data_IF_411856088847
#
_entry.id   IF_411856088847
#
_cell.length_a   1.000
_cell.length_b   1.000
_cell.length_c   1.000
_cell.angle_alpha   90.00
_cell.angle_beta   90.00
_cell.angle_gamma   90.00
#
_symmetry.space_group_name_H-M   'P 1'
#
loop_
_entity.id
_entity.type
_entity.pdbx_description
1 polymer ?
#
# COMPACT_ATOMS: atom_id res chain seq x y z
N UNK A 1 19.06 -36.26 -1.85
CA UNK A 1 19.47 -35.27 -2.41
C UNK A 1 18.06 -34.83 -3.20
N UNK A 2 18.03 -33.57 -2.35
CA UNK A 2 17.24 -32.90 -2.99
C UNK A 2 17.35 -32.35 -4.50
N UNK A 3 16.35 -32.42 -5.50
CA UNK A 3 16.91 -32.14 -6.91
C UNK A 3 16.63 -30.58 -6.69
N UNK A 4 17.59 -30.06 -7.41
CA UNK A 4 17.14 -28.50 -7.37
C UNK A 4 17.38 -28.22 -8.85
N UNK A 5 16.82 -29.34 -10.14
CA UNK A 5 16.56 -28.49 -11.35
C UNK A 5 15.60 -27.10 -11.68
N UNK A 6 16.48 -26.31 -11.60
CA UNK A 6 15.33 -24.97 -12.50
C UNK A 6 16.15 -25.22 -13.98
N UNK A 7 14.98 -25.83 -15.02
CA UNK A 7 15.32 -25.66 -16.37
C UNK A 7 16.35 -24.54 -16.94
N UNK A 8 17.17 -24.92 -17.92
CA UNK A 8 17.90 -24.02 -18.62
C UNK A 8 18.52 -22.58 -17.50
N UNK A 9 19.80 -23.14 -16.39
CA UNK A 9 20.39 -23.04 -15.48
C UNK A 9 21.70 -23.30 -15.17
N UNK A 10 22.17 -23.59 -16.11
CA UNK A 10 23.49 -24.62 -15.88
C UNK A 10 24.47 -24.00 -15.62
N UNK A 11 24.77 -22.64 -15.44
CA UNK A 11 26.02 -22.02 -14.63
C UNK A 11 25.16 -20.85 -13.46
N UNK A 12 26.62 -20.37 -12.73
CA UNK A 12 25.90 -19.89 -11.34
C UNK A 12 25.05 -18.45 -12.06
N UNK A 13 25.75 -17.46 -13.11
CA UNK A 13 25.32 -16.64 -13.50
C UNK A 13 23.35 -16.73 -13.94
N UNK A 14 23.61 -18.10 -14.51
CA UNK A 14 22.36 -18.20 -15.29
C UNK A 14 20.71 -18.13 -14.08
N UNK A 15 21.26 -18.64 -12.89
CA UNK A 15 20.66 -18.74 -11.55
C UNK A 15 20.27 -17.45 -10.97
N UNK A 16 21.38 -16.81 -10.61
CA UNK A 16 21.11 -15.24 -10.55
C UNK A 16 20.35 -14.53 -11.13
N UNK A 17 20.62 -14.66 -12.47
CA UNK A 17 19.96 -14.07 -13.45
C UNK A 17 18.58 -14.31 -13.37
N UNK A 18 18.20 -15.31 -13.00
CA UNK A 18 16.57 -15.90 -13.14
C UNK A 18 16.24 -15.43 -11.52
N UNK A 19 17.10 -15.75 -10.70
CA UNK A 19 16.74 -15.24 -8.90
C UNK A 19 16.29 -13.35 -9.11
N UNK A 20 17.27 -12.91 -10.09
CA UNK A 20 16.79 -11.35 -10.33
C UNK A 20 15.50 -10.75 -11.18
N UNK A 21 15.55 -11.50 -11.85
CA UNK A 21 14.33 -11.46 -12.95
C UNK A 21 12.65 -12.09 -12.33
N UNK A 22 12.72 -12.81 -11.31
CA UNK A 22 11.31 -13.11 -10.70
C UNK A 22 11.30 -12.02 -9.42
N UNK A 23 12.47 -11.58 -8.87
CA UNK A 23 12.25 -11.09 -7.67
C UNK A 23 12.23 -9.38 -8.12
N UNK A 24 12.39 -9.13 -9.49
CA UNK A 24 11.76 -7.72 -10.08
C UNK A 24 10.25 -8.07 -10.86
N UNK A 25 10.17 -9.31 -10.85
CA UNK A 25 8.58 -9.63 -11.31
C UNK A 25 7.65 -10.04 -10.36
N UNK A 26 8.09 -10.14 -9.37
CA UNK A 26 7.28 -9.89 -7.99
C UNK A 26 6.98 -8.92 -6.99
N UNK A 27 7.92 -7.65 -7.35
CA UNK A 27 8.12 -6.27 -6.83
C UNK A 27 6.93 -5.64 -7.73
N UNK A 28 7.23 -5.90 -9.08
CA UNK A 28 6.29 -5.40 -10.05
C UNK A 28 4.43 -5.39 -9.56
N UNK A 29 4.04 -7.15 -9.29
CA UNK A 29 2.85 -7.41 -9.19
C UNK A 29 3.05 -7.22 -7.59
N UNK A 30 3.13 -6.74 -6.92
CA UNK A 30 3.56 -6.09 -5.38
C UNK A 30 2.43 -4.75 -5.70
N UNK A 31 3.44 -3.91 -6.79
CA UNK A 31 3.38 -2.58 -6.89
C UNK A 31 1.93 -2.28 -7.63
N UNK A 32 1.43 -3.40 -8.78
CA UNK A 32 0.38 -3.32 -9.31
C UNK A 32 -1.08 -3.80 -8.43
N UNK A 33 -1.09 -4.50 -7.14
CA UNK A 33 -1.56 -4.85 -6.06
C UNK A 33 -1.48 -3.36 -5.45
N UNK A 34 -0.88 -2.30 -4.99
CA UNK A 34 -1.21 -1.36 -3.98
C UNK A 34 -1.77 -0.22 -5.07
N UNK A 35 -1.33 -0.33 -6.34
CA UNK A 35 -2.31 0.58 -7.90
C UNK A 35 -3.85 0.00 -7.19
N UNK A 36 -3.73 -1.19 -7.64
CA UNK A 36 -5.28 -1.74 -7.43
C UNK A 36 -6.26 -1.00 -5.97
N UNK A 37 -5.73 -1.25 -4.97
CA UNK A 37 -5.77 -0.97 -3.19
C UNK A 37 -6.14 0.73 -3.70
N UNK A 38 -5.51 1.52 -3.85
CA UNK A 38 -6.03 2.79 -4.88
C UNK A 38 -6.96 2.99 -5.34
N UNK A 39 -7.66 2.15 -6.46
CA UNK A 39 -8.64 2.52 -7.34
C UNK A 39 -9.99 2.08 -6.96
N UNK A 40 -9.86 0.58 -5.71
CA UNK A 40 -10.55 0.16 -4.92
C UNK A 40 -11.30 1.23 -3.72
N UNK A 41 -10.15 1.83 -3.14
CA UNK A 41 -10.86 2.67 -1.98
C UNK A 41 -11.11 4.03 -2.58
N UNK A 42 -10.66 4.54 -3.70
CA UNK A 42 -11.43 5.53 -4.87
C UNK A 42 -12.85 5.46 -5.30
N UNK A 43 -13.52 4.16 -5.32
CA UNK A 43 -14.51 3.72 -5.57
C UNK A 43 -15.36 3.36 -4.00
N UNK A 44 -14.96 3.43 -2.85
CA UNK A 44 -15.53 3.35 -2.00
C UNK A 44 -15.13 4.60 -1.07
N UNK A 45 -15.25 5.86 -1.38
CA UNK A 45 -15.41 7.19 -0.84
C UNK A 45 -16.34 7.49 0.32
N UNK A 46 -16.01 8.36 1.47
CA UNK A 46 -16.80 8.63 2.52
C UNK A 46 -17.97 9.30 2.09
N UNK A 47 -18.36 9.33 1.16
CA UNK A 47 -19.87 9.58 0.60
C UNK A 47 -20.57 8.42 -0.26
N UNK A 48 -20.08 7.15 -0.09
CA UNK A 48 -20.89 5.58 -0.39
C UNK A 48 -21.02 5.42 0.83
N UNK A 49 -20.61 6.15 1.70
CA UNK A 49 -21.57 5.47 3.32
C UNK A 49 -22.34 6.65 3.44
N UNK A 50 -23.45 5.75 4.25
CA UNK A 50 -24.82 6.31 4.46
C UNK A 50 -25.11 6.93 5.38
N UNK A 51 -25.51 8.53 5.47
CA UNK A 51 -25.87 9.48 6.55
C UNK A 51 -27.07 9.22 7.30
N UNK A 52 -27.44 8.20 7.34
CA UNK A 52 -28.56 7.85 7.94
C UNK A 52 -27.91 8.31 9.86
N UNK A 53 -28.72 8.92 9.85
CA UNK A 53 -28.54 9.65 11.56
C UNK A 53 -29.42 8.31 12.08
N UNK A 54 -29.14 8.01 13.18
CA UNK A 54 -29.27 6.26 13.71
C UNK A 54 -30.54 6.71 14.32
N UNK A 55 -31.72 5.98 14.25
CA UNK A 55 -32.97 6.51 14.04
C UNK A 55 -33.77 5.63 15.64
N UNK A 56 -32.93 5.36 16.09
CA UNK A 56 -33.27 4.53 17.01
C UNK A 56 -32.34 4.06 18.13
N UNK A 57 -31.40 4.60 18.21
CA UNK A 57 -30.13 4.97 19.17
C UNK A 57 -29.52 3.31 18.94
N UNK A 58 -29.59 2.84 17.97
CA UNK A 58 -28.51 1.76 17.21
C UNK A 58 -27.63 2.54 16.14
N UNK A 59 -26.45 2.17 16.55
CA UNK A 59 -25.23 2.51 15.27
C UNK A 59 -25.02 1.62 14.31
N UNK A 60 -25.96 1.40 13.83
CA UNK A 60 -25.97 0.28 12.40
C UNK A 60 -25.52 1.20 11.01
N UNK A 61 -25.10 1.69 10.90
CA UNK A 61 -24.27 2.27 9.82
C UNK A 61 -22.49 2.10 9.79
N UNK A 62 -22.09 2.32 8.57
CA UNK A 62 -20.99 2.34 7.98
C UNK A 62 -21.03 3.43 8.31
N UNK A 63 -18.76 3.57 9.01
CA UNK A 63 -18.25 4.87 8.89
C UNK A 63 -17.38 4.92 7.95
N UNK A 64 -16.98 6.08 7.43
CA UNK A 64 -15.95 6.45 6.88
C UNK A 64 -14.66 6.42 7.75
N UNK A 65 -13.37 5.84 7.31
CA UNK A 65 -12.26 5.90 8.59
C UNK A 65 -11.09 6.71 7.60
N UNK A 66 -10.29 7.21 8.67
CA UNK A 66 -8.77 7.68 8.31
C UNK A 66 -7.74 6.35 7.55
N UNK A 67 -7.27 6.19 7.22
CA UNK A 67 -6.47 5.07 6.96
C UNK A 67 -4.87 5.24 7.16
N UNK A 68 -4.88 6.58 6.35
CA UNK A 68 -3.74 7.03 5.88
C UNK A 68 -3.16 8.37 6.97
N UNK A 69 -2.34 9.22 7.25
CA UNK A 69 -2.15 10.81 7.94
C UNK A 69 -3.05 11.72 7.52
N UNK A 70 -2.36 12.79 7.71
CA UNK A 70 -3.97 13.98 7.38
C UNK A 70 -3.95 14.31 5.86
N UNK A 71 -4.64 14.68 4.95
CA UNK A 71 -4.69 14.78 3.94
C UNK A 71 -5.14 13.57 2.87
N UNK A 72 -4.93 12.64 3.25
CA UNK A 72 -5.44 11.22 2.72
C UNK A 72 -6.62 11.10 3.02
N UNK A 73 -7.73 10.67 1.84
CA UNK A 73 -9.15 10.18 1.80
C UNK A 73 -9.51 9.61 2.92
N UNK A 74 -10.53 9.42 3.25
CA UNK A 74 -11.02 8.40 3.80
C UNK A 74 -11.92 7.41 3.38
N UNK A 75 -11.92 6.60 3.87
CA UNK A 75 -12.60 5.20 2.99
C UNK A 75 -13.65 4.59 4.00
N UNK A 76 -14.89 4.05 2.86
CA UNK A 76 -15.46 3.00 3.59
C UNK A 76 -14.89 2.24 4.71
N UNK A 77 -15.17 1.56 5.83
CA UNK A 77 -14.45 0.60 6.49
C UNK A 77 -14.94 -0.51 5.99
N UNK A 78 -15.49 -1.12 5.31
CA UNK A 78 -15.48 -2.47 5.10
C UNK A 78 -14.79 -2.59 3.95
N UNK A 79 -14.57 -1.32 2.91
CA UNK A 79 -13.71 -1.53 1.78
C UNK A 79 -11.99 -2.21 2.34
N UNK A 80 -11.26 -1.91 2.99
CA UNK A 80 -10.62 -2.69 2.91
C UNK A 80 -10.37 -3.73 3.44
N UNK A 81 -11.80 -4.38 4.03
CA UNK A 81 -11.81 -5.42 4.74
C UNK A 81 -12.36 -6.68 3.02
N UNK A 82 -13.17 -6.02 2.69
CA UNK A 82 -13.51 -6.59 1.16
C UNK A 82 -12.25 -6.94 -0.10
N UNK A 83 -11.77 -6.07 -0.01
CA UNK A 83 -10.48 -6.12 -0.69
C UNK A 83 -9.24 -7.28 0.11
N UNK A 84 -9.04 -6.59 1.42
CA UNK A 84 -8.12 -8.12 2.34
C UNK A 84 -8.86 -9.27 1.84
N UNK A 85 -9.81 -10.11 1.72
CA UNK A 85 -10.47 -11.12 1.43
C UNK A 85 -10.29 -11.48 0.51
N UNK A 86 -10.58 -10.74 -0.83
CA UNK A 86 -10.16 -11.52 -2.19
C UNK A 86 -9.03 -11.28 -2.25
N UNK A 87 -7.79 -11.20 -1.55
CA UNK A 87 -6.39 -11.20 -1.57
C UNK A 87 -6.08 -12.49 -0.56
N UNK A 88 -7.05 -12.96 0.64
CA UNK A 88 -6.42 -14.03 1.59
C UNK A 88 -5.85 -13.07 2.53
N UNK A 89 -6.14 -12.12 2.58
CA UNK A 89 -5.50 -11.06 4.08
C UNK A 89 -6.70 -11.19 5.60
N UNK A 90 -5.69 -11.07 6.87
CA UNK A 90 -6.44 -10.42 7.83
C UNK A 90 -6.71 -9.37 7.59
N UNK A 91 -8.03 -8.89 8.34
CA UNK A 91 -8.30 -7.51 8.41
C UNK A 91 -7.19 -6.74 8.81
N UNK A 92 -6.14 -6.88 9.31
CA UNK A 92 -5.06 -5.57 9.85
C UNK A 92 -4.16 -5.43 9.16
N UNK A 93 -3.69 -6.65 8.31
CA UNK A 93 -3.04 -6.86 7.05
C UNK A 93 -3.45 -5.91 6.06
N UNK A 94 -5.00 -6.17 5.88
CA UNK A 94 -5.60 -5.35 4.26
C UNK A 94 -5.91 -3.81 5.03
N UNK A 95 -6.20 -3.16 5.88
CA UNK A 95 -6.45 -1.96 6.52
C UNK A 95 -5.02 -1.59 5.96
N UNK A 96 -3.71 -1.96 6.81
CA UNK A 96 -2.49 -1.54 7.24
C UNK A 96 -1.96 -1.65 5.46
N UNK A 97 -2.45 -2.15 4.25
CA UNK A 97 -2.15 -2.34 3.28
C UNK A 97 -2.44 -1.23 2.08
N UNK A 98 -4.06 -1.31 2.47
CA UNK A 98 -4.98 0.22 1.87
C UNK A 98 -4.10 1.31 2.61
N UNK A 99 -3.99 1.87 3.70
CA UNK A 99 -3.46 3.33 4.43
C UNK A 99 -1.95 2.72 3.74
N UNK A 100 -1.43 2.02 3.71
CA UNK A 100 0.06 2.36 2.82
C UNK A 100 0.18 2.93 1.89
N UNK A 101 -0.61 2.22 1.10
CA UNK A 101 -0.96 2.33 -0.30
C UNK A 101 -1.78 4.66 -0.56
N UNK A 102 -2.61 4.86 0.48
CA UNK A 102 -3.07 6.13 0.48
C UNK A 102 -1.77 7.09 0.89
N UNK A 103 -1.18 6.26 2.26
CA UNK A 103 -0.07 7.60 2.52
C UNK A 103 0.95 7.68 1.73
N UNK A 104 1.09 6.69 0.64
CA UNK A 104 2.39 6.94 -0.31
C UNK A 104 1.51 7.49 -1.28
N UNK A 105 0.54 7.77 -2.13
CA UNK A 105 -0.32 8.32 -2.80
C UNK A 105 -0.37 9.42 -2.83
N UNK A 106 -1.16 9.94 -1.81
CA UNK A 106 -1.34 11.25 -1.04
C UNK A 106 -0.48 12.01 -0.35
N UNK A 107 0.40 11.52 0.27
CA UNK A 107 1.48 12.26 1.34
C UNK A 107 3.02 12.11 0.57
N UNK A 108 3.08 10.96 0.51
CA UNK A 108 4.73 10.65 -0.21
C UNK A 108 4.87 9.99 -1.33
N UNK A 109 4.28 11.70 -2.07
CA UNK A 109 4.21 11.25 -3.73
C UNK A 109 5.25 11.31 -4.24
N UNK A 110 6.62 11.97 -4.00
CA UNK A 110 8.05 11.46 -4.43
C UNK A 110 8.58 10.16 -4.43
N UNK A 111 8.09 9.41 -3.11
CA UNK A 111 8.38 7.82 -2.76
C UNK A 111 7.80 6.86 -3.24
N UNK A 112 6.47 7.25 -4.11
CA UNK A 112 5.44 7.05 -4.76
C UNK A 112 6.24 6.51 -6.33
N UNK A 113 6.75 7.94 -6.64
CA UNK A 113 7.19 8.10 -8.35
C UNK A 113 8.06 6.49 -8.22
N UNK A 114 8.95 6.79 -7.26
CA UNK A 114 10.42 6.15 -6.98
C UNK A 114 10.00 4.89 -7.14
N UNK A 115 9.03 4.30 -6.39
CA UNK A 115 8.38 2.50 -6.44
C UNK A 115 7.96 2.50 -7.62
N UNK A 116 6.72 3.11 -8.00
CA UNK A 116 6.53 2.87 -9.40
C UNK A 116 7.06 2.78 -10.47
N UNK A 117 8.34 3.33 -10.79
CA UNK A 117 9.67 3.65 -11.52
C UNK A 117 10.73 2.24 -10.97
N UNK A 118 10.23 1.65 -10.00
CA UNK A 118 11.63 0.68 -9.63
C UNK A 118 12.03 0.94 -8.74
N UNK A 119 12.65 2.02 -8.79
CA UNK A 119 13.66 2.95 -7.87
C UNK A 119 14.09 2.31 -6.35
N UNK A 120 12.37 1.99 -5.86
CA UNK A 120 12.55 1.66 -4.24
C UNK A 120 12.18 0.65 -4.26
N UNK A 121 12.62 -0.29 -3.73
CA UNK A 121 11.87 -1.45 -2.92
C UNK A 121 10.25 -1.32 -2.67
N UNK A 122 9.26 -1.77 -2.81
CA UNK A 122 7.93 -1.47 -1.96
C UNK A 122 7.99 -1.97 -0.69
N UNK A 123 8.56 -3.18 -0.22
CA UNK A 123 8.67 -3.03 1.64
C UNK A 123 9.29 -1.96 2.53
N UNK A 124 10.55 -1.16 1.73
CA UNK A 124 10.60 -0.19 1.97
C UNK A 124 9.88 1.39 2.12
N UNK A 125 9.56 1.64 0.89
CA UNK A 125 8.03 2.78 0.89
C UNK A 125 7.09 2.10 1.97
N UNK A 126 6.64 0.95 2.11
CA UNK A 126 5.76 0.44 2.83
C UNK A 126 5.83 0.84 4.84
N UNK A 127 6.99 0.62 4.61
CA UNK A 127 7.74 1.07 6.16
C UNK A 127 8.06 2.74 6.63
N UNK A 128 7.77 3.49 5.65
CA UNK A 128 8.06 4.51 5.34
C UNK A 128 6.34 5.30 5.81
N UNK A 129 5.86 4.51 5.10
CA UNK A 129 4.19 5.17 4.62
C UNK A 129 3.96 4.79 6.84
N UNK A 130 4.37 3.33 7.06
CA UNK A 130 3.71 3.51 8.85
C UNK A 130 4.22 4.38 9.26
N UNK A 131 5.56 5.17 9.56
CA UNK A 131 5.75 5.80 10.18
C UNK A 131 5.23 7.32 9.97
N UNK A 132 4.52 7.57 9.04
CA UNK A 132 4.22 9.32 8.68
C UNK A 132 2.92 9.53 8.78
N UNK A 133 1.91 8.71 9.37
CA UNK A 133 0.53 9.03 10.01
C UNK A 133 0.58 10.44 10.90
N UNK A 134 1.06 9.93 12.07
CA UNK A 134 1.38 10.66 13.05
C UNK A 134 2.27 12.24 12.80
N UNK A 135 2.97 12.54 11.78
CA UNK A 135 3.71 13.82 11.12
C UNK A 135 2.55 14.67 10.75
N UNK A 136 2.55 16.00 11.17
CA UNK A 136 1.50 17.14 10.61
C UNK A 136 1.89 17.14 8.44
N UNK A 137 1.17 17.78 8.25
CA UNK A 137 1.44 17.76 6.15
C UNK A 137 2.15 18.99 6.05
N UNK A 138 2.85 19.55 6.97
CA UNK A 138 3.82 20.88 6.73
C UNK A 138 4.98 20.28 7.21
N UNK A 139 5.40 18.87 6.40
CA UNK A 139 6.96 18.16 6.91
C UNK A 139 7.25 17.41 5.77
N UNK A 140 6.96 17.37 4.63
CA UNK A 140 7.54 16.70 3.47
C UNK A 140 7.85 17.19 2.27
N UNK A 141 8.64 18.40 2.59
CA UNK A 141 9.51 19.02 1.61
C UNK A 141 11.15 19.11 2.31
N UNK A 142 11.84 18.05 1.87
CA UNK A 142 13.11 18.04 1.76
C UNK A 142 14.07 18.08 2.75
N UNK A 143 14.15 17.50 3.38
CA UNK A 143 15.96 17.49 4.65
C UNK A 143 17.37 17.26 3.89
N UNK A 144 17.36 18.53 2.61
CA UNK A 144 18.69 18.08 2.52
C UNK A 144 19.22 19.23 3.55
N UNK A 145 20.17 18.60 4.53
CA UNK A 145 20.99 19.53 5.38
C UNK A 145 22.32 19.73 5.00
N UNK A 146 22.93 20.64 4.82
CA UNK A 146 24.29 20.95 4.77
C UNK A 146 25.06 20.85 5.60
N UNK A 147 25.70 20.01 5.58
CA UNK A 147 27.06 20.16 6.31
C UNK A 147 27.87 21.18 6.35
N UNK A 148 28.55 21.76 7.78
CA UNK A 148 29.39 22.45 8.46
C UNK A 148 30.31 22.20 9.11
#
# INVERSE_FOLDING_TARGET
>A
MADFELPDRDTPAAVLAFAQARRAAAQRAEIDVLEAALLWAAMHPEESVSDAAPTTGLVFGELAVPLAGEGAPLVAEFAPMEFGAALGMSTDASRSLVGDALELAHRLKRTWKLVRAGKVPLWKARRLAQLTPALPLTGVASTSTPAR
#
